data_IF_855143447989
#
_entry.id   IF_855143447989
#
_cell.length_a   1.000
_cell.length_b   1.000
_cell.length_c   1.000
_cell.angle_alpha   90.00
_cell.angle_beta   90.00
_cell.angle_gamma   90.00
#
_symmetry.space_group_name_H-M   'P 1'
#
loop_
_entity.id
_entity.type
_entity.pdbx_description
1 polymer ?
#
# COMPACT_ATOMS: atom_id res chain seq x y z
N UNK A 1 -2.15 2.38 -20.62
CA UNK A 1 -1.62 1.72 -21.27
C UNK A 1 0.07 1.03 -20.63
N UNK A 2 -0.38 0.03 -20.24
CA UNK A 2 1.38 0.00 -19.36
C UNK A 2 2.20 -0.91 -19.96
N UNK A 3 3.31 -0.35 -19.74
CA UNK A 3 4.55 -0.83 -20.75
C UNK A 3 4.53 -2.41 -20.02
N UNK A 4 3.88 -3.61 -20.70
CA UNK A 4 4.66 -5.02 -20.18
C UNK A 4 6.09 -5.13 -20.09
N UNK A 5 7.09 -4.45 -21.06
CA UNK A 5 8.60 -4.06 -21.00
C UNK A 5 9.19 -3.86 -19.30
N UNK A 6 8.65 -3.25 -18.58
CA UNK A 6 8.69 -3.12 -17.27
C UNK A 6 8.80 -3.99 -16.00
N UNK A 7 9.56 -4.28 -14.83
CA UNK A 7 9.64 -4.89 -14.04
C UNK A 7 8.54 -4.60 -13.14
N UNK A 8 7.94 -5.99 -13.00
CA UNK A 8 6.87 -5.77 -12.07
C UNK A 8 7.44 -6.48 -10.54
N UNK A 9 7.33 -5.60 -9.64
CA UNK A 9 7.59 -6.30 -8.22
C UNK A 9 6.72 -6.89 -7.26
N UNK A 10 5.29 -6.39 -7.56
CA UNK A 10 4.76 -6.57 -7.02
C UNK A 10 3.04 -6.79 -7.30
N UNK A 11 2.10 -7.71 -6.64
CA UNK A 11 0.72 -7.97 -7.01
C UNK A 11 0.11 -7.93 -5.87
N UNK A 12 -1.34 -7.96 -5.50
CA UNK A 12 -2.23 -8.06 -5.08
C UNK A 12 -3.62 -8.40 -5.61
N UNK A 13 -3.91 -9.30 -4.81
CA UNK A 13 -5.42 -9.93 -5.64
C UNK A 13 -6.71 -8.81 -4.99
N UNK A 14 -7.65 -9.08 -5.65
CA UNK A 14 -8.99 -8.41 -5.17
C UNK A 14 -9.10 -9.91 -3.68
N UNK A 15 -9.69 -9.05 -2.67
CA UNK A 15 -9.82 -9.95 -1.00
C UNK A 15 -11.00 -11.01 -1.84
N UNK A 16 -11.50 -11.00 -2.54
CA UNK A 16 -12.60 -12.07 -3.27
C UNK A 16 -12.71 -12.59 -4.42
N UNK A 17 -11.01 -12.29 -5.19
CA UNK A 17 -10.72 -12.81 -6.67
C UNK A 17 -11.04 -14.41 -6.36
N UNK A 18 -11.43 -14.58 -7.75
CA UNK A 18 -11.85 -15.90 -8.28
C UNK A 18 -13.14 -16.96 -7.73
N UNK A 19 -13.62 -15.81 -6.49
CA UNK A 19 -15.12 -16.30 -6.28
C UNK A 19 -15.87 -15.21 -6.68
N UNK A 20 -16.02 -13.86 -7.08
CA UNK A 20 -17.13 -12.88 -7.69
C UNK A 20 -15.99 -11.71 -8.18
N UNK A 21 -14.86 -11.76 -7.95
CA UNK A 21 -14.37 -10.73 -8.71
C UNK A 21 -12.92 -11.11 -9.27
N UNK A 22 -12.11 -10.50 -10.11
CA UNK A 22 -10.98 -11.04 -10.75
C UNK A 22 -9.87 -10.06 -11.21
N UNK A 23 -10.25 -8.77 -10.24
CA UNK A 23 -9.49 -7.75 -10.41
C UNK A 23 -7.70 -7.48 -9.33
N UNK A 24 -7.03 -7.10 -10.06
CA UNK A 24 -5.87 -7.41 -9.41
C UNK A 24 -5.02 -5.90 -9.02
N UNK A 25 -4.03 -6.10 -8.58
CA UNK A 25 -3.35 -4.59 -8.50
C UNK A 25 -1.67 -5.15 -8.50
N UNK A 26 -1.13 -4.38 -9.66
CA UNK A 26 0.43 -4.78 -9.73
C UNK A 26 1.04 -3.04 -9.53
N UNK A 27 2.32 -3.60 -9.07
CA UNK A 27 3.38 -2.52 -9.82
C UNK A 27 4.76 -2.74 -9.78
N UNK A 28 6.17 -1.73 -10.43
CA UNK A 28 7.25 -2.20 -9.93
C UNK A 28 7.54 -0.94 -10.03
N UNK A 29 8.92 -1.04 -11.29
CA UNK A 29 10.07 -0.09 -11.83
C UNK A 29 9.52 0.96 -12.33
N UNK A 30 8.39 1.28 -13.16
CA UNK A 30 7.83 2.52 -13.59
C UNK A 30 7.15 3.24 -12.63
N UNK A 31 6.73 2.93 -11.38
CA UNK A 31 6.43 3.88 -10.86
C UNK A 31 4.96 3.77 -10.36
N UNK A 32 4.19 3.09 -11.46
CA UNK A 32 2.62 2.94 -11.80
C UNK A 32 2.28 1.74 -10.90
N UNK A 33 1.19 2.19 -10.07
CA UNK A 33 0.22 1.23 -8.91
C UNK A 33 -0.77 1.42 -10.02
N UNK A 34 -1.16 -0.17 -10.90
CA UNK A 34 -2.00 -0.46 -11.48
C UNK A 34 -3.33 -1.10 -11.11
N UNK A 35 -4.89 -0.71 -11.10
CA UNK A 35 -5.49 -1.99 -11.03
C UNK A 35 -6.12 -2.34 -12.94
N UNK A 36 -6.10 -3.41 -12.65
CA UNK A 36 -6.77 -4.26 -13.62
C UNK A 36 -8.26 -4.84 -13.14
N UNK A 37 -9.27 -3.94 -13.62
CA UNK A 37 -10.22 -4.87 -13.84
C UNK A 37 -11.17 -5.80 -14.79
N UNK A 38 -11.00 -6.56 -14.25
CA UNK A 38 -11.32 -7.72 -15.59
C UNK A 38 -13.04 -7.72 -15.40
N UNK A 39 -13.88 -7.13 -16.16
CA UNK A 39 -15.07 -6.79 -16.91
C UNK A 39 -15.60 -7.90 -17.39
N UNK A 40 -16.26 -8.32 -17.41
CA UNK A 40 -16.98 -9.19 -18.57
C UNK A 40 -17.53 -8.61 -20.29
N UNK A 41 -17.36 -7.12 -20.06
CA UNK A 41 -17.04 -6.00 -21.20
C UNK A 41 -15.88 -5.65 -21.63
N UNK A 42 -14.70 -6.12 -21.43
CA UNK A 42 -12.87 -6.33 -21.78
C UNK A 42 -13.07 -4.75 -21.53
N UNK A 43 -13.55 -4.13 -20.45
CA UNK A 43 -13.02 -2.43 -20.18
C UNK A 43 -11.77 -3.05 -19.27
N UNK A 44 -11.00 -2.41 -19.21
CA UNK A 44 -9.81 -2.22 -18.26
C UNK A 44 -10.17 -0.67 -18.14
N UNK A 45 -10.48 -0.69 -16.50
CA UNK A 45 -9.94 0.53 -15.87
C UNK A 45 -8.61 0.24 -15.27
N UNK A 46 -7.80 1.36 -15.77
CA UNK A 46 -6.57 1.67 -14.92
C UNK A 46 -6.61 2.72 -13.69
N UNK A 47 -6.55 2.37 -12.62
CA UNK A 47 -6.13 3.29 -11.48
C UNK A 47 -4.86 3.33 -11.37
N UNK A 48 -4.51 4.37 -11.84
CA UNK A 48 -2.56 4.80 -12.13
C UNK A 48 -2.38 5.91 -10.72
N UNK A 49 -1.41 5.68 -9.94
CA UNK A 49 -0.37 6.05 -9.19
C UNK A 49 0.84 6.21 -9.54
N UNK A 50 1.04 7.30 -9.47
CA UNK A 50 2.43 8.11 -9.83
C UNK A 50 2.74 8.34 -8.37
N UNK A 51 3.78 7.52 -7.92
CA UNK A 51 4.28 8.11 -6.68
C UNK A 51 5.91 7.20 -6.62
N UNK A 52 6.81 7.21 -7.81
CA UNK A 52 7.52 6.23 -8.11
C UNK A 52 7.14 4.87 -7.45
N UNK A 53 8.71 4.72 -7.67
CA UNK A 53 8.81 2.84 -7.61
C UNK A 53 8.13 2.18 -6.77
N UNK A 54 7.35 1.09 -6.72
CA UNK A 54 6.48 0.57 -5.80
C UNK A 54 6.59 -0.57 -5.66
N UNK A 55 7.55 -0.96 -4.24
CA UNK A 55 8.47 -1.95 -4.03
C UNK A 55 7.45 -2.95 -3.53
N UNK A 56 6.18 -2.72 -3.07
CA UNK A 56 5.52 -4.43 -2.48
C UNK A 56 4.07 -3.15 -2.33
N UNK A 57 2.45 -4.12 -2.55
CA UNK A 57 1.40 -3.92 -2.12
C UNK A 57 0.75 -4.95 -1.46
N UNK A 58 -0.58 -5.22 -0.89
CA UNK A 58 -1.33 -5.62 -0.22
C UNK A 58 -2.74 -4.97 -0.42
N UNK A 59 -3.75 -5.70 -0.60
CA UNK A 59 -5.01 -5.37 -0.68
C UNK A 59 -6.01 -6.19 0.47
N UNK A 60 -6.72 -5.77 1.52
CA UNK A 60 -7.53 -6.13 2.44
C UNK A 60 -8.82 -5.15 2.47
N UNK A 61 -9.52 -6.03 2.03
CA UNK A 61 -11.16 -5.14 1.76
C UNK A 61 -10.86 -4.43 1.21
N UNK A 62 -11.29 -2.93 1.72
CA UNK A 62 -12.18 -1.87 1.19
C UNK A 62 -10.49 -1.03 1.30
N UNK A 63 -9.44 -1.82 1.64
CA UNK A 63 -7.75 -1.03 2.23
C UNK A 63 -7.00 -1.53 1.04
N UNK A 64 -6.40 -0.71 0.21
CA UNK A 64 -5.30 -0.84 -0.44
C UNK A 64 -3.70 -0.35 0.71
N UNK A 65 -2.53 -0.91 0.86
CA UNK A 65 -1.42 -0.47 1.21
C UNK A 65 -0.32 -1.02 0.11
N UNK A 66 0.18 0.11 0.01
CA UNK A 66 1.56 0.46 -0.85
C UNK A 66 2.43 1.03 -0.69
N UNK A 67 3.99 0.23 -0.69
CA UNK A 67 4.77 0.99 -0.41
C UNK A 67 5.84 1.49 -0.90
N UNK A 68 6.92 2.41 -1.41
CA UNK A 68 8.03 3.42 -2.37
C UNK A 68 8.97 3.79 -1.25
N UNK A 69 9.42 4.17 -2.03
CA UNK A 69 10.87 4.85 -1.42
C UNK A 69 10.73 5.93 -0.33
N UNK A 70 9.85 6.32 -0.25
CA UNK A 70 9.57 7.04 0.75
C UNK A 70 8.45 6.91 2.13
N UNK A 71 8.15 5.50 1.88
CA UNK A 71 7.39 5.18 3.12
C UNK A 71 5.84 4.45 2.55
N UNK A 72 4.79 4.23 3.34
CA UNK A 72 3.74 3.11 2.91
C UNK A 72 2.56 4.16 3.14
N UNK A 73 2.11 3.91 2.02
CA UNK A 73 0.67 4.96 1.04
C UNK A 73 -0.44 3.76 1.71
N UNK A 74 -1.97 4.65 1.96
CA UNK A 74 -3.11 3.55 2.33
C UNK A 74 -3.83 4.70 1.30
N UNK A 75 -4.93 3.59 0.67
CA UNK A 75 -6.10 4.19 -0.07
C UNK A 75 -7.36 3.20 0.25
N UNK A 76 -8.33 4.16 0.17
CA UNK A 76 -9.79 3.55 0.49
C UNK A 76 -10.85 4.05 -0.38
N UNK A 77 -10.93 2.61 -0.41
CA UNK A 77 -11.88 2.48 -2.11
C UNK A 77 -13.44 2.52 -1.70
N UNK A 78 -13.83 2.66 -0.73
CA UNK A 78 -15.11 3.05 -0.42
C UNK A 78 -15.12 4.96 -0.02
N UNK A 79 -14.09 5.26 0.22
CA UNK A 79 -13.75 6.93 0.04
C UNK A 79 -13.38 7.38 -1.50
N UNK A 80 -12.62 6.70 -1.98
CA UNK A 80 -12.10 6.82 -3.24
C UNK A 80 -11.07 8.31 -3.10
N UNK A 81 -9.91 8.30 -2.02
CA UNK A 81 -9.10 8.59 -1.24
C UNK A 81 -7.82 7.76 -0.41
N UNK A 82 -6.15 8.48 -0.78
CA UNK A 82 -5.92 8.20 0.11
C UNK A 82 -6.20 8.44 1.56
N UNK A 83 -6.02 7.71 2.39
CA UNK A 83 -6.81 7.83 4.03
C UNK A 83 -4.80 7.94 4.76
N UNK A 84 -3.74 8.05 4.62
CA UNK A 84 -2.75 8.18 4.91
C UNK A 84 -1.13 7.62 4.06
N UNK A 85 -0.14 8.63 4.55
CA UNK A 85 1.02 8.61 4.84
C UNK A 85 1.71 8.01 5.95
N UNK A 86 2.49 7.12 5.85
CA UNK A 86 3.18 6.25 6.62
C UNK A 86 4.82 6.35 6.65
N UNK A 87 5.20 7.61 7.30
CA UNK A 87 6.77 7.78 6.51
C UNK A 87 7.31 6.04 7.74
N UNK A 88 8.24 5.42 7.43
CA UNK A 88 9.15 4.37 8.12
C UNK A 88 10.38 4.93 9.03
N UNK A 89 10.98 5.90 8.41
CA UNK A 89 12.07 6.55 9.30
C UNK A 89 11.69 7.99 8.98
N UNK A 90 12.78 8.46 10.61
CA UNK A 90 12.38 9.80 10.03
C UNK A 90 12.74 11.05 9.10
N UNK A 91 13.02 12.07 8.59
CA UNK A 91 13.39 12.59 7.73
C UNK A 91 15.03 12.48 7.47
N UNK A 92 16.01 12.01 8.59
CA UNK A 92 17.10 12.51 8.49
C UNK A 92 17.91 10.74 7.84
N UNK A 93 16.57 9.78 8.04
CA UNK A 93 16.89 8.40 7.72
C UNK A 93 16.37 7.92 6.28
N UNK A 94 15.72 8.87 5.66
CA UNK A 94 14.64 8.62 4.91
C UNK A 94 15.46 7.70 3.49
N UNK A 95 16.48 7.90 3.86
CA UNK A 95 17.41 6.74 2.12
C UNK A 95 17.31 5.30 2.76
N UNK A 96 17.17 4.95 4.32
CA UNK A 96 17.23 3.54 4.62
C UNK A 96 15.77 2.85 4.09
N UNK A 97 14.54 3.24 3.55
CA UNK A 97 13.47 3.12 2.83
C UNK A 97 14.39 2.02 1.76
N UNK A 98 15.33 2.59 0.75
CA UNK A 98 15.92 2.14 -0.10
C UNK A 98 16.98 1.12 0.11
N UNK A 99 17.72 1.32 1.24
CA UNK A 99 18.41 -0.05 1.59
C UNK A 99 17.86 -1.38 1.82
N UNK A 100 16.76 -1.53 2.60
CA UNK A 100 15.97 -2.62 3.01
C UNK A 100 14.65 -2.89 2.19
N UNK A 101 14.33 -3.96 2.27
CA UNK A 101 12.81 -4.44 1.55
C UNK A 101 11.53 -3.86 2.77
N UNK A 102 10.69 -3.72 2.04
CA UNK A 102 9.48 -3.16 2.80
C UNK A 102 8.37 -4.17 2.72
N UNK A 103 7.83 -4.96 4.07
CA UNK A 103 7.42 -5.74 4.03
C UNK A 103 5.42 -5.42 4.58
N UNK A 104 4.84 -5.75 3.98
CA UNK A 104 3.39 -5.24 4.37
C UNK A 104 2.86 -7.10 4.95
N UNK A 105 2.22 -6.35 6.11
CA UNK A 105 0.87 -7.76 6.42
C UNK A 105 -0.30 -6.74 6.88
N UNK A 106 -1.47 -7.87 6.71
CA UNK A 106 -2.47 -7.03 7.30
C UNK A 106 -2.94 -8.16 8.33
N UNK A 107 -3.13 -7.27 9.89
CA UNK A 107 -3.20 -8.19 10.73
C UNK A 107 -4.82 -8.97 10.43
N UNK A 108 -5.55 -7.95 10.00
CA UNK A 108 -7.16 -7.52 10.46
C UNK A 108 -7.78 -6.58 9.44
N UNK A 109 -9.02 -6.04 9.29
CA UNK A 109 -9.70 -5.11 8.70
C UNK A 109 -8.85 -3.68 8.44
N UNK A 110 -8.23 -3.25 9.98
CA UNK A 110 -7.91 -1.83 9.78
C UNK A 110 -6.32 -1.59 10.82
N UNK A 111 -5.95 -2.94 11.00
CA UNK A 111 -3.93 -3.04 10.97
C UNK A 111 -3.46 -3.77 10.43
N UNK A 112 -2.26 -2.73 9.91
CA UNK A 112 -1.27 -3.30 9.22
C UNK A 112 -0.12 -3.27 9.58
N UNK A 113 0.81 -4.45 9.63
CA UNK A 113 2.11 -4.53 10.01
C UNK A 113 2.82 -3.96 9.01
N UNK A 114 3.81 -3.03 9.14
CA UNK A 114 4.69 -2.80 8.13
C UNK A 114 6.17 -3.32 8.55
N UNK A 115 6.74 -3.68 8.11
CA UNK A 115 8.67 -4.34 8.77
C UNK A 115 9.44 -3.56 7.89
N UNK A 116 10.64 -2.89 7.81
CA UNK A 116 11.62 -2.49 7.42
C UNK A 116 13.00 -2.46 7.86
N UNK A 117 13.76 -3.23 7.55
CA UNK A 117 15.13 -3.87 8.85
C UNK A 117 14.62 -4.55 9.32
N UNK A 118 14.73 -4.13 10.91
CA UNK A 118 14.82 -3.96 12.32
C UNK A 118 13.59 -3.63 12.76
N UNK A 119 12.75 -2.67 12.37
CA UNK A 119 11.98 -1.52 12.38
C UNK A 119 10.38 -2.40 12.25
N UNK A 120 9.42 -2.95 13.06
CA UNK A 120 8.01 -2.95 13.04
C UNK A 120 7.49 -1.80 13.10
N UNK A 121 6.26 -1.20 12.56
CA UNK A 121 5.68 -0.46 12.69
C UNK A 121 3.77 -1.03 12.88
N UNK A 122 3.20 -1.03 13.89
CA UNK A 122 1.65 -1.19 13.71
C UNK A 122 0.80 0.20 13.18
N UNK A 123 0.13 0.26 12.51
CA UNK A 123 -0.49 1.51 11.82
C UNK A 123 -1.86 0.77 12.31
N UNK A 124 -2.74 2.16 12.76
CA UNK A 124 -4.59 1.43 12.68
C UNK A 124 -4.76 2.61 12.04
N UNK A 125 -5.62 1.93 11.32
CA UNK A 125 -7.09 2.93 10.40
C UNK A 125 -8.06 2.86 11.69
N UNK A 126 -8.09 4.32 11.78
CA UNK A 126 -9.67 4.82 12.27
C UNK A 126 -10.27 5.44 11.62
N UNK A 127 -12.07 5.47 11.65
CA UNK A 127 -13.06 6.29 11.06
C UNK A 127 -13.22 7.51 11.94
N UNK A 128 -12.12 7.53 13.70
CA UNK A 128 -12.53 8.93 13.73
C UNK A 128 -11.54 9.79 14.31
N UNK A 129 -11.54 10.94 14.31
CA UNK A 129 -10.35 11.67 14.02
C UNK A 129 -9.83 11.92 15.49
N UNK A 130 -8.56 11.85 15.28
CA UNK A 130 -8.31 11.84 16.59
C UNK A 130 -8.21 13.84 16.85
N UNK A 131 -7.59 14.36 18.42
CA UNK A 131 -7.51 15.63 18.55
C UNK A 131 -6.76 16.64 17.38
N UNK A 132 -6.10 16.19 16.74
CA UNK A 132 -5.26 17.29 15.52
C UNK A 132 -6.02 16.38 14.55
N UNK A 133 -7.29 15.79 14.54
CA UNK A 133 -8.40 15.92 13.39
C UNK A 133 -7.66 14.76 12.54
N UNK A 134 -6.22 14.14 12.94
CA UNK A 134 -5.82 12.84 11.73
C UNK A 134 -6.76 11.64 12.43
N UNK A 135 -6.99 10.85 10.80
CA UNK A 135 -7.37 9.54 10.46
C UNK A 135 -6.19 7.93 11.82
N UNK A 136 -5.90 8.42 12.42
CA UNK A 136 -4.44 7.70 12.65
C UNK A 136 -4.16 7.82 13.70
N UNK A 137 -3.85 6.47 14.32
CA UNK A 137 -3.22 5.93 15.37
C UNK A 137 -1.67 5.11 15.16
N UNK A 138 -0.35 5.45 15.34
CA UNK A 138 0.83 4.68 15.60
C UNK A 138 0.41 4.43 16.63
N UNK A 139 -0.08 2.63 16.85
CA UNK A 139 -0.30 1.97 17.96
C UNK A 139 1.16 1.45 18.77
N UNK A 140 2.04 1.41 17.96
CA UNK A 140 3.28 0.55 18.57
C UNK A 140 4.34 0.33 17.75
N UNK A 141 5.85 0.37 18.12
CA UNK A 141 7.00 0.90 17.35
C UNK A 141 7.50 -0.36 17.86
N UNK A 142 7.68 -1.33 17.89
CA UNK A 142 8.77 -2.27 18.10
C UNK A 142 9.96 -1.90 17.42
N UNK A 143 11.37 -1.67 17.66
CA UNK A 143 12.66 -1.42 17.90
C UNK A 143 13.68 -2.41 18.53
N UNK A 144 14.79 -2.69 18.20
CA UNK A 144 16.01 -3.17 18.83
C UNK A 144 16.94 -2.26 18.75
N UNK A 145 17.16 -1.18 19.11
CA UNK A 145 17.75 0.03 19.70
C UNK A 145 17.92 -0.04 21.40
#
# INVERSE_FOLDING_TARGET
QYDYDKQVYTIALHPRFGEENQDFIFGGRDGKLIQREKSLFNRNCELVVDEGEILNCKWNGRYLAWANSTGVRIYDFKKKSPTAKVALFPPQQAQLTKMYPISLCWRNKTDIFIGCGNRILIYRISEATDENNRLVKIVHLIDDD
#
